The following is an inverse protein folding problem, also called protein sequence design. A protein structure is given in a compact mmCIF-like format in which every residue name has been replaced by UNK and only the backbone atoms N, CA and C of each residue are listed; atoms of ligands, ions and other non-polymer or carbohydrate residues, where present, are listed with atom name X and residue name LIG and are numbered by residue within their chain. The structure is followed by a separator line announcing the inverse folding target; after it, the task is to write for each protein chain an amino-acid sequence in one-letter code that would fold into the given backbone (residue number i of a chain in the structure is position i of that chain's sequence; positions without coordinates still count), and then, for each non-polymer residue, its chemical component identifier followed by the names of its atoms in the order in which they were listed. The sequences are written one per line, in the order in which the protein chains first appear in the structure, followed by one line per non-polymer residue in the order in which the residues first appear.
data_IF_640986244133
#
_entry.id   IF_640986244133
#
_cell.length_a   1.000
_cell.length_b   1.000
_cell.length_c   1.000
_cell.angle_alpha   90.00
_cell.angle_beta   90.00
_cell.angle_gamma   90.00
#
_symmetry.space_group_name_H-M   'P 1'
#
loop_
_entity.id
_entity.type
_entity.pdbx_description
1 polymer ?
#
# COMPACT_ATOMS: atom_id res chain seq x y z
N UNK A 1 53.42 -4.46 49.58
CA UNK A 1 53.31 -4.99 47.92
C UNK A 1 52.41 -4.30 47.11
N UNK A 2 53.53 -3.75 46.03
CA UNK A 2 52.30 -2.52 45.64
C UNK A 2 51.63 -3.47 44.49
N UNK A 3 50.24 -3.14 44.29
CA UNK A 3 49.39 -3.05 43.29
C UNK A 3 49.78 -2.21 42.36
N UNK A 4 50.69 -1.91 40.93
CA UNK A 4 50.32 -1.48 40.32
C UNK A 4 49.09 -1.44 39.24
N UNK A 5 48.29 -0.31 39.09
CA UNK A 5 47.88 -0.88 38.11
C UNK A 5 47.73 0.01 37.08
N UNK A 6 48.06 -0.70 35.99
CA UNK A 6 48.26 -0.11 34.46
C UNK A 6 46.71 -0.28 34.01
N UNK A 7 46.39 1.11 33.50
CA UNK A 7 46.34 1.68 32.72
C UNK A 7 45.99 1.10 31.25
N UNK A 8 45.15 -0.02 30.44
CA UNK A 8 45.32 -0.20 29.03
C UNK A 8 44.61 1.09 28.55
N UNK A 9 45.06 1.54 28.11
CA UNK A 9 44.89 2.92 27.09
C UNK A 9 43.89 2.45 26.17
N UNK A 10 43.63 1.56 25.62
CA UNK A 10 42.53 0.58 24.59
C UNK A 10 41.19 0.72 24.91
N UNK A 11 41.13 0.08 25.92
CA UNK A 11 39.71 -0.94 26.43
C UNK A 11 38.92 -0.30 28.33
N UNK A 12 38.95 0.93 28.07
CA UNK A 12 38.83 1.85 29.21
C UNK A 12 38.42 0.99 30.54
N UNK A 13 38.47 0.19 31.15
CA UNK A 13 37.67 -0.96 31.99
C UNK A 13 38.56 -1.52 33.09
N UNK A 14 38.26 -1.79 34.25
CA UNK A 14 39.33 -1.97 35.43
C UNK A 14 39.03 -3.54 35.50
N UNK A 15 39.83 -4.18 35.75
CA UNK A 15 39.83 -5.76 35.86
C UNK A 15 40.63 -6.27 37.15
N UNK A 16 40.50 -6.56 38.33
CA UNK A 16 41.24 -7.50 39.60
C UNK A 16 41.34 -8.83 38.94
N UNK A 17 42.50 -8.97 39.38
CA UNK A 17 42.93 -10.31 38.93
C UNK A 17 42.92 -11.12 40.21
N UNK A 18 42.28 -12.48 40.18
CA UNK A 18 42.57 -13.65 40.91
C UNK A 18 42.80 -15.03 40.18
N UNK A 19 44.62 -15.22 40.79
CA UNK A 19 45.13 -16.77 40.09
C UNK A 19 44.07 -17.82 40.46
N UNK A 20 44.21 -18.26 39.21
CA UNK A 20 43.86 -19.08 38.45
C UNK A 20 44.81 -19.82 37.15
N UNK A 21 45.59 -20.67 37.45
CA UNK A 21 46.56 -21.06 36.91
C UNK A 21 46.17 -22.68 35.80
N UNK A 22 47.01 -22.13 34.62
CA UNK A 22 46.36 -23.02 33.53
C UNK A 22 45.01 -22.96 32.68
N UNK A 23 44.64 -21.83 31.94
CA UNK A 23 44.30 -21.41 30.45
C UNK A 23 45.32 -20.55 30.27
N UNK A 24 45.62 -20.57 28.49
CA UNK A 24 46.02 -19.89 27.49
C UNK A 24 45.84 -18.69 27.15
N UNK A 25 45.91 -17.50 28.03
CA UNK A 25 44.97 -16.28 27.89
C UNK A 25 45.35 -15.32 26.27
N UNK A 26 44.25 -15.72 25.41
CA UNK A 26 44.77 -15.44 23.84
C UNK A 26 43.45 -14.44 24.29
N UNK A 27 43.77 -12.77 23.98
CA UNK A 27 43.06 -11.59 24.11
C UNK A 27 41.90 -12.37 23.00
N UNK A 28 40.96 -12.74 23.15
CA UNK A 28 39.85 -12.49 22.15
C UNK A 28 39.40 -11.40 22.06
N UNK A 29 39.32 -10.80 20.45
CA UNK A 29 38.76 -9.87 20.38
C UNK A 29 37.38 -9.84 20.41
N UNK A 30 36.67 -8.83 21.12
CA UNK A 30 35.15 -8.76 20.97
C UNK A 30 34.39 -8.43 20.15
N UNK A 31 35.14 -8.13 18.82
CA UNK A 31 34.80 -8.56 17.23
C UNK A 31 34.30 -9.83 16.83
N UNK A 32 33.39 -10.85 17.64
CA UNK A 32 33.06 -12.21 17.03
C UNK A 32 31.57 -12.08 18.26
N UNK A 33 31.08 -11.50 17.87
CA UNK A 33 29.40 -12.04 18.34
C UNK A 33 28.83 -12.60 16.63
N UNK A 34 29.03 -13.82 16.11
CA UNK A 34 28.90 -13.78 15.02
C UNK A 34 27.38 -13.77 14.93
N UNK A 35 26.88 -12.77 14.56
CA UNK A 35 25.37 -12.97 13.88
C UNK A 35 25.30 -13.87 12.83
N UNK A 36 24.58 -15.13 13.39
CA UNK A 36 24.62 -16.01 12.37
C UNK A 36 23.51 -15.20 11.20
N UNK A 37 24.65 -15.54 9.84
CA UNK A 37 24.10 -15.04 8.46
C UNK A 37 22.57 -15.99 8.64
N UNK A 38 21.25 -16.09 8.49
CA UNK A 38 19.90 -16.67 8.64
C UNK A 38 20.42 -17.95 7.13
N UNK A 39 20.29 -19.15 7.52
CA UNK A 39 19.87 -20.50 6.51
C UNK A 39 19.26 -19.70 5.38
N UNK A 40 19.50 -19.23 4.24
CA UNK A 40 19.02 -18.63 3.48
C UNK A 40 17.88 -20.09 2.57
N UNK A 41 18.32 -21.52 3.13
CA UNK A 41 17.23 -22.08 2.83
C UNK A 41 16.07 -22.10 3.86
N UNK A 42 15.79 -21.49 4.72
CA UNK A 42 15.30 -21.56 6.11
C UNK A 42 13.86 -20.27 5.17
N UNK A 43 12.64 -20.87 5.33
CA UNK A 43 11.66 -19.82 5.26
C UNK A 43 11.56 -18.87 6.33
N UNK A 44 11.24 -19.30 7.34
CA UNK A 44 11.91 -18.63 9.14
C UNK A 44 12.77 -18.30 9.37
N UNK A 45 13.57 -16.83 9.74
CA UNK A 45 14.19 -16.63 10.50
C UNK A 45 13.95 -16.73 11.99
N UNK A 46 13.20 -16.93 12.71
CA UNK A 46 13.17 -17.75 13.90
C UNK A 46 11.67 -18.49 14.06
N UNK A 47 11.90 -19.35 15.33
CA UNK A 47 10.59 -20.17 15.63
C UNK A 47 9.46 -19.24 15.78
N UNK A 48 8.46 -19.88 14.73
CA UNK A 48 7.26 -18.78 15.20
C UNK A 48 6.60 -18.70 16.47
N UNK A 49 5.95 -17.52 16.73
CA UNK A 49 5.38 -17.72 17.87
C UNK A 49 3.59 -17.40 17.69
N UNK A 50 3.13 -18.57 18.22
CA UNK A 50 1.84 -18.97 17.86
C UNK A 50 0.74 -18.87 19.00
N UNK A 51 -0.36 -18.72 18.61
CA UNK A 51 -1.35 -18.47 19.56
C UNK A 51 -2.59 -18.93 18.61
N UNK A 52 -2.95 -20.28 18.68
CA UNK A 52 -4.27 -21.72 18.17
C UNK A 52 -3.37 -21.14 16.65
N UNK A 53 -4.14 -21.10 15.34
CA UNK A 53 -3.37 -21.31 14.24
C UNK A 53 -2.75 -20.28 13.48
N UNK A 54 -2.87 -19.36 14.16
CA UNK A 54 -2.33 -17.82 13.88
C UNK A 54 -0.64 -18.05 14.61
N UNK A 55 0.12 -16.99 14.13
CA UNK A 55 1.75 -17.64 14.19
C UNK A 55 2.39 -15.95 13.32
N UNK A 56 3.37 -15.69 14.36
CA UNK A 56 4.01 -14.38 14.01
C UNK A 56 5.23 -15.26 13.32
N UNK A 57 5.45 -15.26 11.98
CA UNK A 57 6.52 -15.66 11.27
C UNK A 57 7.56 -14.67 10.58
N UNK A 58 8.68 -14.79 10.45
CA UNK A 58 9.42 -13.66 9.84
C UNK A 58 10.44 -13.88 8.93
N UNK A 59 10.39 -13.71 7.67
CA UNK A 59 11.73 -13.99 6.55
C UNK A 59 12.76 -12.79 7.00
N UNK A 60 13.41 -13.29 7.14
CA UNK A 60 14.33 -12.43 6.61
C UNK A 60 15.26 -12.25 4.86
N UNK A 61 15.02 -10.94 4.60
CA UNK A 61 15.42 -10.75 3.06
C UNK A 61 14.27 -11.09 1.85
N UNK A 62 13.44 -10.30 2.31
CA UNK A 62 12.30 -10.36 1.46
C UNK A 62 12.80 -9.46 0.21
N UNK A 63 12.97 -9.59 -1.42
CA UNK A 63 13.79 -9.09 -2.51
C UNK A 63 15.27 -8.65 -2.05
N UNK A 64 15.48 -9.74 -0.72
CA UNK A 64 17.35 -9.49 -1.04
C UNK A 64 17.11 -8.07 -0.07
N UNK A 65 16.52 -7.40 0.23
CA UNK A 65 16.49 -5.99 0.96
C UNK A 65 16.10 -5.81 2.15
N UNK A 66 15.04 -6.28 2.57
CA UNK A 66 14.84 -6.06 4.27
C UNK A 66 14.63 -7.61 4.76
N UNK A 67 13.92 -7.28 6.35
CA UNK A 67 13.08 -8.41 6.91
C UNK A 67 11.32 -7.75 6.45
N UNK A 68 10.56 -9.02 6.81
CA UNK A 68 9.08 -9.13 6.48
C UNK A 68 8.61 -10.25 7.75
N UNK A 69 7.99 -9.35 8.59
CA UNK A 69 6.77 -10.20 9.51
C UNK A 69 5.73 -10.53 8.86
N UNK A 70 5.15 -11.61 9.33
CA UNK A 70 3.48 -12.18 8.62
C UNK A 70 3.33 -12.30 9.51
N UNK A 71 2.06 -12.00 10.76
CA UNK A 71 0.97 -12.71 11.21
C UNK A 71 -0.41 -12.89 10.45
N UNK A 72 -0.42 -14.53 10.30
CA UNK A 72 -1.01 -15.29 9.39
C UNK A 72 -0.97 -17.07 10.21
N UNK A 73 -1.50 -17.99 9.50
CA UNK A 73 -1.75 -18.99 9.40
C UNK A 73 -0.40 -19.33 8.61
N UNK A 74 0.27 -20.33 9.30
CA UNK A 74 1.68 -21.52 8.73
C UNK A 74 1.29 -21.28 7.20
N UNK A 75 -0.04 -21.86 6.59
CA UNK A 75 -0.23 -22.11 5.14
C UNK A 75 0.19 -20.96 4.47
N UNK A 76 -0.62 -19.38 4.49
CA UNK A 76 -0.89 -18.41 4.33
C UNK A 76 0.62 -17.58 4.06
N UNK A 77 1.78 -18.37 5.22
CA UNK A 77 3.02 -17.64 5.75
C UNK A 77 3.74 -18.29 4.21
N UNK A 78 3.21 -19.44 3.94
CA UNK A 78 4.09 -20.85 2.89
C UNK A 78 3.80 -19.77 1.72
N UNK A 79 2.68 -19.30 1.37
CA UNK A 79 2.36 -18.83 0.33
C UNK A 79 2.91 -17.12 -0.28
N UNK A 80 3.13 -16.85 0.72
CA UNK A 80 4.18 -14.93 1.11
C UNK A 80 5.46 -15.72 0.52
N UNK A 81 5.95 -16.15 1.14
CA UNK A 81 7.21 -16.26 0.39
C UNK A 81 7.22 -17.10 -0.91
N UNK A 82 7.19 -17.59 -1.32
CA UNK A 82 6.46 -18.05 -2.42
C UNK A 82 6.68 -16.56 -3.24
N UNK A 83 5.76 -16.06 -3.26
CA UNK A 83 5.59 -14.68 -4.23
C UNK A 83 7.22 -14.02 -3.89
N UNK A 84 7.90 -13.88 -2.94
CA UNK A 84 9.50 -13.70 -3.05
C UNK A 84 10.30 -13.89 -4.35
N UNK A 85 10.17 -14.88 -4.88
CA UNK A 85 10.43 -15.30 -6.18
C UNK A 85 10.02 -14.22 -7.29
N UNK A 86 9.05 -13.84 -7.49
CA UNK A 86 8.48 -12.59 -8.14
C UNK A 86 8.83 -11.27 -7.63
N UNK A 87 9.28 -11.34 -6.98
CA UNK A 87 9.44 -9.94 -5.94
C UNK A 87 10.98 -9.70 -6.31
N UNK A 88 11.99 -10.32 -6.42
CA UNK A 88 13.41 -10.47 -6.38
C UNK A 88 13.08 -10.14 -7.83
N UNK A 89 12.69 -10.61 -9.13
CA UNK A 89 12.58 -10.35 -10.29
C UNK A 89 12.12 -8.75 -10.48
N UNK A 90 11.06 -8.63 -10.18
CA UNK A 90 10.83 -6.86 -10.50
C UNK A 90 11.81 -5.96 -9.98
N UNK A 91 12.29 -5.26 -11.02
CA UNK A 91 13.26 -4.18 -11.13
C UNK A 91 12.96 -3.37 -9.55
N UNK A 92 14.11 -2.66 -9.18
CA UNK A 92 13.88 -1.71 -8.22
C UNK A 92 14.18 -0.68 -9.37
N UNK A 93 12.75 0.65 -8.64
CA UNK A 93 12.12 1.56 -9.11
C UNK A 93 13.84 2.77 -7.67
N UNK A 94 14.62 2.99 -9.11
CA UNK A 94 15.77 3.65 -8.00
C UNK A 94 15.47 4.57 -7.81
N UNK A 95 15.78 4.95 -6.39
CA UNK A 95 14.86 5.94 -6.10
C UNK A 95 15.72 7.60 -6.12
N UNK A 96 16.52 7.21 -7.38
CA UNK A 96 17.30 8.63 -8.30
C UNK A 96 16.50 9.95 -8.03
N UNK A 97 16.72 10.50 -6.97
CA UNK A 97 16.76 11.53 -6.26
C UNK A 97 15.55 12.58 -7.00
N UNK A 98 14.26 11.69 -6.72
CA UNK A 98 12.75 12.12 -7.42
C UNK A 98 11.86 12.52 -6.12
N UNK A 99 11.89 12.22 -5.32
CA UNK A 99 11.50 12.65 -4.14
C UNK A 99 12.28 12.62 -2.44
N UNK A 100 12.15 13.38 -1.75
CA UNK A 100 12.24 13.38 -0.53
C UNK A 100 11.02 13.45 0.36
N UNK A 101 11.50 13.28 1.74
CA UNK A 101 11.02 12.60 2.43
C UNK A 101 11.09 13.87 4.70
N UNK A 102 10.40 15.07 4.25
CA UNK A 102 10.55 16.06 4.82
C UNK A 102 9.39 16.42 5.99
N UNK A 103 9.53 16.50 7.00
CA UNK A 103 8.49 17.41 7.38
C UNK A 103 7.89 18.39 7.13
N UNK A 104 6.62 18.23 7.32
CA UNK A 104 5.56 19.28 6.66
C UNK A 104 4.69 19.89 7.86
N UNK A 105 4.54 21.17 7.98
CA UNK A 105 3.97 21.72 9.07
C UNK A 105 2.26 21.44 8.98
N UNK A 106 2.17 20.68 10.31
CA UNK A 106 0.81 20.39 10.48
C UNK A 106 0.09 18.89 10.05
N UNK A 107 1.53 18.69 9.11
CA UNK A 107 1.24 16.88 8.31
C UNK A 107 1.82 15.74 8.53
N UNK A 108 2.98 16.38 10.03
CA UNK A 108 3.96 15.20 10.27
C UNK A 108 5.05 15.22 9.61
N UNK A 109 5.33 14.18 8.69
CA UNK A 109 6.68 14.15 7.55
C UNK A 109 5.60 13.57 6.42
N UNK A 110 5.68 13.76 4.80
CA UNK A 110 5.32 14.16 3.49
C UNK A 110 6.03 13.77 2.88
N UNK A 111 6.12 12.88 1.63
CA UNK A 111 6.79 13.10 0.55
C UNK A 111 6.65 14.18 -0.38
N UNK A 112 7.87 14.73 -0.82
CA UNK A 112 7.88 15.94 -1.93
C UNK A 112 8.73 15.77 -2.94
N UNK A 113 8.18 15.58 -4.26
CA UNK A 113 9.08 15.63 -5.37
C UNK A 113 10.29 16.54 -5.58
N UNK A 114 11.61 16.22 -6.22
CA UNK A 114 12.68 16.90 -5.95
C UNK A 114 13.15 17.32 -7.45
N UNK A 115 12.14 16.47 -8.47
CA UNK A 115 12.13 16.95 -9.84
C UNK A 115 11.28 16.40 -10.60
N UNK A 116 10.70 16.96 -11.92
CA UNK A 116 9.33 16.76 -12.80
C UNK A 116 9.19 15.43 -12.25
N UNK A 117 8.29 14.56 -12.06
CA UNK A 117 7.58 13.35 -12.38
C UNK A 117 6.41 13.49 -13.45
N UNK A 118 6.82 12.64 -14.50
CA UNK A 118 5.56 12.41 -15.54
C UNK A 118 4.66 11.84 -15.36
N UNK A 119 3.51 12.35 -15.84
CA UNK A 119 1.84 11.18 -15.70
C UNK A 119 2.62 10.11 -16.09
N UNK A 120 2.16 8.77 -15.15
CA UNK A 120 2.40 7.57 -16.20
C UNK A 120 3.28 7.18 -15.12
N UNK A 121 4.51 7.87 -14.67
CA UNK A 121 6.02 7.54 -14.03
C UNK A 121 5.55 6.73 -12.88
N UNK A 122 6.22 5.38 -12.38
CA UNK A 122 6.45 5.03 -11.11
C UNK A 122 7.19 6.09 -10.29
N UNK A 123 6.66 6.09 -9.11
CA UNK A 123 7.40 7.45 -8.27
C UNK A 123 7.75 6.23 -7.26
N UNK A 124 7.49 5.53 -7.14
CA UNK A 124 7.75 4.64 -5.42
C UNK A 124 7.64 3.20 -5.45
N UNK A 125 8.35 2.02 -5.29
CA UNK A 125 8.07 0.96 -5.13
C UNK A 125 8.35 0.06 -4.06
N UNK A 126 7.61 -0.31 -3.23
CA UNK A 126 7.91 -0.44 -1.25
C UNK A 126 7.33 -1.96 -1.40
N UNK A 127 8.29 -2.20 -0.40
CA UNK A 127 7.86 -3.39 -0.35
C UNK A 127 7.55 -3.88 1.32
N UNK A 128 6.44 -5.00 1.72
CA UNK A 128 5.59 -4.75 3.16
C UNK A 128 6.78 -4.85 4.10
N UNK A 129 6.75 -4.52 5.45
CA UNK A 129 7.66 -4.68 6.57
C UNK A 129 6.84 -5.79 7.35
N UNK A 130 5.46 -5.34 7.50
CA UNK A 130 4.51 -6.17 8.03
C UNK A 130 3.32 -6.93 7.42
N UNK A 131 3.27 -8.10 7.02
CA UNK A 131 1.23 -8.44 6.55
C UNK A 131 0.78 -9.22 7.65
N UNK A 132 -0.76 -8.89 8.36
CA UNK A 132 -1.42 -9.30 9.28
C UNK A 132 -2.75 -9.72 8.77
N UNK A 133 -3.31 -11.15 8.87
CA UNK A 133 -4.41 -11.33 8.61
C UNK A 133 -5.66 -10.17 9.44
N UNK A 134 -6.47 -9.88 8.67
CA UNK A 134 -7.82 -9.41 9.17
C UNK A 134 -8.53 -10.41 10.31
N UNK A 135 -8.21 -11.53 10.04
CA UNK A 135 -9.15 -12.68 11.07
C UNK A 135 -8.69 -12.51 12.08
N UNK A 136 -7.16 -12.31 12.70
CA UNK A 136 -6.62 -12.20 13.91
C UNK A 136 -7.14 -11.89 15.01
N UNK A 137 -7.99 -10.77 14.98
CA UNK A 137 -9.10 -10.53 15.83
C UNK A 137 -10.14 -11.17 17.07
N UNK A 138 -10.38 -12.20 15.56
CA UNK A 138 -11.23 -13.08 15.88
C UNK A 138 -11.05 -14.52 16.17
N UNK A 139 -9.76 -14.75 16.27
CA UNK A 139 -9.42 -16.22 16.65
C UNK A 139 -8.05 -15.96 17.82
N UNK A 140 -7.95 -14.98 18.36
CA UNK A 140 -6.53 -14.75 19.30
C UNK A 140 -7.28 -13.25 20.26
N UNK A 141 -7.23 -13.62 21.86
CA UNK A 141 -7.23 -12.94 22.77
C UNK A 141 -6.59 -11.63 22.33
N UNK A 142 -6.95 -10.35 23.22
CA UNK A 142 -6.75 -8.84 22.79
C UNK A 142 -4.87 -8.73 22.86
N UNK A 143 -4.74 -9.77 24.40
CA UNK A 143 -3.06 -9.47 24.86
C UNK A 143 -2.54 -10.70 23.58
N UNK A 144 -3.12 -12.24 23.45
CA UNK A 144 -2.27 -12.60 22.26
C UNK A 144 -2.33 -11.65 21.00
N UNK A 145 -2.75 -10.89 20.63
CA UNK A 145 -2.86 -10.45 19.43
C UNK A 145 -1.78 -9.41 19.51
N UNK A 146 -1.50 -8.62 20.50
CA UNK A 146 -0.77 -7.26 20.99
C UNK A 146 0.69 -8.45 21.14
N UNK A 147 1.21 -9.66 21.86
CA UNK A 147 2.02 -10.14 22.17
C UNK A 147 2.44 -10.62 20.25
N UNK A 148 1.51 -10.97 19.40
CA UNK A 148 1.92 -11.34 17.67
C UNK A 148 2.50 -10.10 17.22
N UNK A 149 2.31 -8.75 17.35
CA UNK A 149 2.16 -7.65 16.94
C UNK A 149 3.71 -7.16 17.23
N UNK A 150 3.76 -7.40 18.50
CA UNK A 150 5.10 -6.73 19.29
C UNK A 150 6.04 -7.67 18.41
N UNK A 151 6.02 -8.86 18.98
CA UNK A 151 7.31 -9.74 17.95
C UNK A 151 7.05 -9.31 16.63
N UNK A 152 6.03 -9.52 15.68
CA UNK A 152 6.64 -9.22 14.69
C UNK A 152 7.32 -7.99 14.40
N UNK A 153 7.28 -6.95 14.93
CA UNK A 153 8.47 -5.48 15.18
C UNK A 153 9.78 -5.45 15.92
N UNK A 154 9.84 -6.83 16.72
CA UNK A 154 11.08 -7.34 17.41
C UNK A 154 11.63 -7.85 16.28
N UNK A 155 11.50 -8.69 15.93
CA UNK A 155 11.79 -9.88 14.92
C UNK A 155 12.68 -9.22 13.57
N UNK A 156 11.81 -7.99 13.21
CA UNK A 156 12.40 -7.29 12.10
C UNK A 156 14.00 -6.82 11.93
N UNK A 157 14.67 -6.52 10.88
CA UNK A 157 15.90 -6.31 11.32
C UNK A 157 16.00 -4.55 11.63
N UNK A 158 17.34 -4.23 12.25
CA UNK A 158 17.02 -3.31 12.93
C UNK A 158 16.99 -1.64 12.17
N UNK A 159 16.89 -1.76 10.94
CA UNK A 159 16.84 -0.85 10.24
C UNK A 159 15.44 -0.40 9.37
N UNK A 160 14.61 -1.64 9.25
CA UNK A 160 13.45 -1.53 9.28
C UNK A 160 12.24 -1.62 10.22
N UNK A 161 13.15 -2.26 11.75
CA UNK A 161 12.63 -1.88 12.73
C UNK A 161 11.73 -0.41 13.23
N UNK A 162 13.48 0.54 12.78
CA UNK A 162 13.25 1.86 13.20
C UNK A 162 12.90 2.74 12.52
N UNK A 163 12.15 1.83 10.76
CA UNK A 163 11.85 2.65 9.98
C UNK A 163 10.29 2.41 10.47
N UNK A 164 9.88 0.97 11.12
CA UNK A 164 8.03 1.16 11.41
C UNK A 164 7.94 1.95 12.60
N UNK A 165 8.94 1.50 13.55
CA UNK A 165 8.58 2.82 15.07
C UNK A 165 8.65 4.24 14.84
N UNK A 166 8.91 4.88 13.71
CA UNK A 166 9.06 5.78 13.14
C UNK A 166 8.34 6.46 12.24
N UNK A 167 7.01 5.47 11.67
CA UNK A 167 5.89 5.59 11.51
C UNK A 167 4.83 6.91 12.76
N UNK A 168 3.78 7.53 12.58
CA UNK A 168 2.80 7.61 13.24
C UNK A 168 2.03 7.10 13.44
N UNK A 169 0.55 7.23 14.82
CA UNK A 169 -0.37 6.40 15.12
C UNK A 169 -1.24 7.53 15.43
N UNK A 170 -2.37 7.10 15.53
CA UNK A 170 -3.32 7.22 15.61
C UNK A 170 -4.46 6.38 16.70
N UNK A 171 -4.88 6.50 17.04
CA UNK A 171 -5.80 6.08 18.00
C UNK A 171 -5.29 5.09 19.65
N UNK A 172 -5.03 3.40 19.59
CA UNK A 172 -3.94 2.59 19.63
C UNK A 172 -2.82 3.09 19.95
N UNK A 173 -2.06 2.19 21.04
CA UNK A 173 -0.82 2.89 21.24
C UNK A 173 0.59 2.09 19.94
N UNK A 174 1.49 2.18 20.78
CA UNK A 174 3.09 0.99 19.98
C UNK A 174 2.37 0.64 18.99
N UNK A 175 2.48 -0.58 18.41
CA UNK A 175 2.73 -0.73 17.20
C UNK A 175 1.17 -0.92 16.80
N UNK A 176 0.22 -1.28 17.64
CA UNK A 176 -1.06 -1.36 17.20
C UNK A 176 -1.99 -0.10 16.30
N UNK A 177 -1.60 0.97 17.08
CA UNK A 177 -1.93 2.54 16.34
C UNK A 177 -1.07 2.31 14.95
N UNK A 178 0.30 2.09 14.99
CA UNK A 178 0.99 2.35 13.77
C UNK A 178 0.41 1.60 12.75
N UNK A 179 -0.44 0.22 13.11
CA UNK A 179 -0.47 -0.73 12.10
C UNK A 179 -2.10 0.08 11.46
N UNK A 180 -2.42 0.09 12.37
CA UNK A 180 -4.22 0.96 12.67
C UNK A 180 -4.30 1.97 11.34
N UNK A 181 -3.25 2.94 11.73
CA UNK A 181 -2.74 4.30 10.65
C UNK A 181 -2.43 4.18 9.59
N UNK A 182 -1.61 3.00 9.19
CA UNK A 182 -0.73 3.59 8.05
C UNK A 182 -0.73 1.78 7.34
N UNK A 183 -1.25 0.39 7.92
CA UNK A 183 -1.78 -0.45 6.84
C UNK A 183 -2.79 0.16 5.62
N UNK A 184 -2.46 -1.15 4.61
CA UNK A 184 -3.02 -0.83 3.47
C UNK A 184 -3.71 -2.32 3.56
N UNK A 185 -4.99 -2.45 3.08
CA UNK A 185 -5.77 -3.89 2.97
C UNK A 185 -5.46 -4.07 2.06
N UNK A 186 -5.03 -5.98 1.68
CA UNK A 186 -4.17 -6.64 0.91
C UNK A 186 -4.77 -7.95 0.75
N UNK A 187 -5.37 -8.35 -0.62
CA UNK A 187 -5.65 -9.56 -1.13
C UNK A 187 -5.18 -10.21 -2.14
N UNK A 188 -4.36 -11.57 -1.32
CA UNK A 188 -3.58 -12.17 -2.13
C UNK A 188 -3.78 -14.27 -2.07
N UNK A 189 -3.00 -14.51 -2.60
CA UNK A 189 -3.37 -15.69 -2.67
C UNK A 189 -2.84 -16.62 -1.68
N UNK A 190 -3.67 -16.82 -0.19
CA UNK A 190 -3.07 -17.20 0.87
C UNK A 190 -3.46 -19.21 0.76
N UNK A 191 -3.55 -19.50 -0.26
CA UNK A 191 -3.43 -20.82 -0.57
C UNK A 191 -5.22 -21.26 0.01
N UNK A 192 -6.00 -20.53 -0.55
CA UNK A 192 -7.48 -20.80 -0.44
C UNK A 192 -8.28 -20.63 1.10
N UNK A 193 -7.77 -19.62 2.06
CA UNK A 193 -8.86 -19.32 3.35
C UNK A 193 -9.40 -18.24 2.94
N UNK A 194 -8.69 -17.38 1.64
CA UNK A 194 -9.23 -16.42 1.24
C UNK A 194 -9.53 -14.84 2.32
N UNK A 195 -8.74 -14.68 2.95
CA UNK A 195 -8.13 -13.76 4.07
C UNK A 195 -7.85 -12.52 3.18
N UNK A 196 -8.37 -11.68 3.81
CA UNK A 196 -7.82 -10.36 4.05
C UNK A 196 -7.09 -10.02 5.19
N UNK A 197 -5.84 -8.75 4.26
CA UNK A 197 -4.44 -8.82 4.96
C UNK A 197 -4.39 -7.21 5.11
N UNK A 198 -3.71 -6.41 6.41
CA UNK A 198 -3.06 -5.46 6.81
C UNK A 198 -1.95 -5.02 6.43
N UNK A 199 -1.23 -4.83 5.31
CA UNK A 199 0.50 -4.59 4.92
C UNK A 199 0.67 -3.25 5.14
N UNK A 200 1.86 -3.12 5.87
CA UNK A 200 2.61 -1.88 6.28
C UNK A 200 3.64 -1.89 5.44
N UNK A 201 3.67 -0.46 4.54
CA UNK A 201 4.95 -0.34 3.66
C UNK A 201 5.88 0.79 4.01
N UNK A 202 6.45 0.55 4.84
CA UNK A 202 6.96 2.32 6.19
C UNK A 202 7.63 3.17 4.73
N UNK A 203 7.72 3.15 3.42
CA UNK A 203 8.10 4.14 2.61
C UNK A 203 6.80 4.65 1.72
N UNK A 204 5.90 4.03 2.05
CA UNK A 204 4.78 4.37 1.34
C UNK A 204 3.38 5.42 2.66
N UNK A 205 3.73 4.79 3.82
CA UNK A 205 3.16 5.47 4.75
C UNK A 205 3.77 6.87 5.05
N UNK A 206 4.83 7.13 4.22
CA UNK A 206 4.65 8.44 4.31
C UNK A 206 4.16 9.61 3.01
N UNK A 207 3.34 9.25 2.53
CA UNK A 207 2.80 9.70 1.52
C UNK A 207 1.13 10.33 2.32
N UNK A 208 1.01 11.85 2.03
CA UNK A 208 0.08 12.12 2.81
C UNK A 208 -0.96 11.95 1.73
N UNK A 209 -2.19 12.30 2.70
CA UNK A 209 -3.69 12.18 2.00
C UNK A 209 -4.01 13.55 0.60
N UNK A 210 -4.23 13.23 -0.04
CA UNK A 210 -5.45 14.54 -0.82
C UNK A 210 -6.50 13.36 -1.00
N UNK A 211 -7.74 14.64 -1.09
CA UNK A 211 -8.82 14.31 -1.57
C UNK A 211 -9.24 13.96 -3.32
N UNK A 212 -8.12 14.88 -3.91
CA UNK A 212 -8.04 15.15 -5.06
C UNK A 212 -6.26 14.32 -5.38
N UNK A 213 -5.87 13.09 -5.48
CA UNK A 213 -4.22 13.11 -5.22
C UNK A 213 -3.79 13.19 -6.65
N UNK A 214 -2.41 13.69 -6.76
CA UNK A 214 -1.68 13.61 -7.90
C UNK A 214 -0.98 12.42 -8.17
N UNK A 215 -1.04 11.33 -7.24
CA UNK A 215 -0.30 9.92 -7.46
C UNK A 215 -1.29 8.87 -7.13
N UNK A 216 -1.40 7.87 -7.50
CA UNK A 216 -2.34 6.40 -6.80
C UNK A 216 -1.72 5.34 -6.44
N UNK A 217 -1.93 4.77 -5.08
CA UNK A 217 -1.24 3.25 -4.48
C UNK A 217 -1.83 2.00 -5.13
N UNK A 218 -1.44 1.38 -6.50
CA UNK A 218 -1.65 0.01 -6.46
C UNK A 218 -0.31 -0.90 -6.02
N UNK A 219 -1.54 -1.89 -5.51
CA UNK A 219 -1.00 -3.10 -4.60
C UNK A 219 -0.52 -4.20 -5.77
N UNK A 220 0.05 -4.85 -5.88
CA UNK A 220 0.13 -6.21 -6.20
C UNK A 220 0.34 -7.71 -5.41
N UNK A 221 -0.49 -8.52 -5.83
CA UNK A 221 -0.89 -9.82 -5.07
C UNK A 221 0.36 -11.02 -5.68
N UNK A 222 0.77 -10.64 -6.52
CA UNK A 222 1.90 -11.71 -7.21
C UNK A 222 3.20 -11.71 -6.57
N UNK A 223 3.45 -9.67 -6.52
CA UNK A 223 4.50 -9.67 -5.98
C UNK A 223 4.63 -8.93 -4.58
N UNK A 224 3.63 -8.81 -4.02
CA UNK A 224 3.24 -7.92 -2.75
C UNK A 224 3.80 -6.42 -2.25
N UNK A 225 4.36 -5.91 -3.73
CA UNK A 225 4.42 -4.74 -3.66
C UNK A 225 3.51 -3.61 -3.67
N UNK A 226 4.14 -2.59 -3.12
CA UNK A 226 3.14 -1.39 -3.64
C UNK A 226 3.73 -0.44 -4.58
N UNK A 227 3.04 -0.55 -5.20
CA UNK A 227 3.29 0.71 -6.57
C UNK A 227 2.75 2.03 -6.53
N UNK A 228 3.59 3.19 -6.40
CA UNK A 228 3.47 3.96 -6.52
C UNK A 228 3.70 4.94 -7.97
N UNK A 229 2.26 5.94 -8.42
CA UNK A 229 2.21 5.71 -10.00
C UNK A 229 1.54 7.49 -10.02
N UNK A 230 2.41 8.70 -11.02
CA UNK A 230 1.84 9.62 -10.91
C UNK A 230 0.67 9.78 -11.92
N UNK A 231 -0.15 10.67 -11.51
CA UNK A 231 -1.53 10.72 -12.23
C UNK A 231 -1.95 11.77 -13.40
N UNK A 232 -1.09 12.53 -12.72
CA UNK A 232 -0.50 13.85 -13.76
C UNK A 232 0.79 13.94 -13.37
N UNK A 233 1.32 15.45 -14.03
CA UNK A 233 2.67 15.56 -14.23
C UNK A 233 2.60 16.23 -12.86
N UNK A 234 4.08 15.75 -11.71
CA UNK A 234 4.31 16.48 -10.67
C UNK A 234 5.40 16.98 -10.71
N UNK A 235 5.79 18.62 -10.55
CA UNK A 235 6.95 19.64 -10.18
C UNK A 235 7.54 19.66 -9.30
N UNK A 236 8.97 19.45 -9.11
CA UNK A 236 9.77 20.04 -7.70
C UNK A 236 9.03 20.76 -7.26
N UNK A 237 9.09 20.55 -5.77
CA UNK A 237 8.70 21.11 -4.98
C UNK A 237 7.32 20.31 -4.54
N UNK A 238 6.13 19.85 -4.95
CA UNK A 238 5.04 19.68 -5.17
C UNK A 238 4.73 18.44 -4.28
N UNK A 239 3.98 18.52 -2.73
CA UNK A 239 3.62 17.17 -2.28
C UNK A 239 3.32 15.95 -2.93
N UNK A 240 3.69 14.92 -2.84
CA UNK A 240 3.14 13.50 -3.89
C UNK A 240 2.12 12.89 -2.27
N UNK A 241 0.81 13.07 -3.62
CA UNK A 241 -0.46 12.74 -2.41
C UNK A 241 -1.15 11.24 -2.84
N UNK A 242 -2.19 10.49 -2.14
CA UNK A 242 -2.49 9.60 -2.28
C UNK A 242 -4.02 10.22 -1.91
N UNK A 243 -4.97 8.97 -1.83
CA UNK A 243 -6.13 9.26 -1.14
C UNK A 243 -6.11 7.76 -0.19
N UNK A 244 -6.84 8.14 0.69
CA UNK A 244 -6.70 7.24 1.92
C UNK A 244 -8.50 6.92 2.36
N UNK A 245 -9.20 7.07 1.28
CA UNK A 245 -10.17 6.82 1.62
C UNK A 245 -10.90 6.82 0.21
N UNK A 246 -12.39 6.76 -0.15
CA UNK A 246 -13.20 6.78 -1.14
C UNK A 246 -13.10 8.10 -1.54
N UNK A 247 -12.73 8.70 -3.03
CA UNK A 247 -12.80 9.82 -3.99
C UNK A 247 -14.48 10.59 -4.12
N UNK A 248 -14.92 9.90 -4.12
CA UNK A 248 -16.53 10.49 -4.19
C UNK A 248 -17.21 11.29 -2.62
N UNK A 249 -16.77 11.07 -1.86
CA UNK A 249 -17.11 11.79 -0.62
C UNK A 249 -17.63 13.36 -0.20
N UNK A 250 -18.53 13.73 0.00
CA UNK A 250 -18.99 15.10 0.17
C UNK A 250 -17.83 15.78 1.65
N UNK A 251 -17.74 16.84 1.84
CA UNK A 251 -16.86 17.50 2.53
C UNK A 251 -17.38 17.48 3.61
N UNK A 252 -18.45 17.35 4.56
CA UNK A 252 -18.41 16.67 5.92
C UNK A 252 -18.19 15.41 6.04
N UNK A 253 -18.44 14.77 5.02
CA UNK A 253 -18.20 13.23 5.49
C UNK A 253 -16.80 12.22 5.10
N UNK A 254 -15.98 13.44 4.30
CA UNK A 254 -14.73 13.19 4.24
C UNK A 254 -14.18 13.70 5.18
N UNK A 255 -14.20 14.77 5.84
CA UNK A 255 -13.62 15.78 7.34
C UNK A 255 -14.18 14.66 8.30
N UNK A 256 -15.13 14.37 8.39
CA UNK A 256 -15.23 13.24 9.60
C UNK A 256 -14.47 11.65 9.27
N UNK A 257 -14.46 11.45 8.30
CA UNK A 257 -13.59 10.31 7.92
C UNK A 257 -12.34 10.26 8.29
N UNK A 258 -11.41 11.38 8.08
CA UNK A 258 -10.36 11.65 8.22
C UNK A 258 -9.79 12.13 9.51
N UNK A 259 -10.63 12.74 10.90
CA UNK A 259 -10.72 13.09 11.81
C UNK A 259 -10.55 11.44 12.69
N UNK A 260 -11.62 10.93 12.37
CA UNK A 260 -12.08 9.71 13.49
C UNK A 260 -10.94 8.94 13.10
N UNK A 261 -10.22 8.18 11.48
CA UNK A 261 -9.52 7.30 11.76
C UNK A 261 -8.02 7.60 11.57
N UNK A 262 -7.55 8.92 11.48
CA UNK A 262 -6.51 9.27 11.08
C UNK A 262 -6.11 10.88 12.23
N UNK A 263 -7.35 11.22 12.62
CA UNK A 263 -7.02 12.13 13.66
C UNK A 263 -6.39 13.91 13.00
N UNK A 264 -6.99 14.11 11.84
CA UNK A 264 -6.70 15.63 10.71
C UNK A 264 -7.93 15.55 10.57
N UNK A 265 -7.63 16.67 10.12
CA UNK A 265 -8.67 17.56 9.00
C UNK A 265 -7.81 17.58 8.27
N UNK A 266 -8.38 17.44 6.85
CA UNK A 266 -8.03 17.83 5.78
C UNK A 266 -8.09 19.30 5.23
N UNK A 267 -6.85 19.10 4.90
CA UNK A 267 -6.33 20.42 4.66
C UNK A 267 -5.90 20.82 2.73
N UNK A 268 -6.15 19.38 2.11
CA UNK A 268 -5.91 19.49 0.66
C UNK A 268 -6.83 20.60 -0.09
N UNK A 269 -5.97 20.97 -1.81
CA UNK A 269 -6.70 22.30 -2.08
C UNK A 269 -8.24 22.07 -2.31
N UNK A 270 -8.91 20.59 -2.79
CA UNK A 270 -10.58 20.51 -2.25
C UNK A 270 -10.76 21.48 -1.14
N UNK A 271 -10.13 20.46 0.26
CA UNK A 271 -10.78 21.23 1.43
C UNK A 271 -10.16 22.57 1.70
N UNK A 272 -9.53 23.25 1.35
CA UNK A 272 -8.81 24.46 1.59
C UNK A 272 -10.01 25.42 0.70
N UNK A 273 -10.11 24.70 -0.13
CA UNK A 273 -11.25 26.04 -0.88
C UNK A 273 -12.16 26.73 -0.48
N UNK A 274 -12.50 27.92 -1.01
CA UNK A 274 -13.80 28.14 -0.75
C UNK A 274 -15.29 27.77 -0.91
N UNK A 275 -16.04 28.67 0.61
CA UNK A 275 -17.23 27.62 0.85
C UNK A 275 -18.12 27.04 -0.69
N UNK A 276 -17.62 28.04 -1.57
CA UNK A 276 -18.63 28.24 -3.00
C UNK A 276 -18.08 27.13 -3.44
N UNK A 277 -16.64 27.25 -3.91
CA UNK A 277 -16.13 25.66 -4.86
C UNK A 277 -16.21 24.27 -3.51
N UNK A 278 -16.17 24.31 -2.66
CA UNK A 278 -16.66 23.06 -2.09
C UNK A 278 -17.88 22.58 -1.85
N UNK A 279 -18.96 23.30 -1.59
CA UNK A 279 -20.51 23.37 -2.15
C UNK A 279 -20.54 22.79 -3.21
N UNK A 280 -19.95 23.26 -4.65
CA UNK A 280 -20.09 22.99 -5.80
C UNK A 280 -19.45 21.56 -6.05
N UNK A 281 -18.26 21.47 -5.68
CA UNK A 281 -18.02 19.96 -5.92
C UNK A 281 -18.43 18.78 -5.19
N UNK A 282 -19.38 19.41 -4.05
CA UNK A 282 -20.19 17.93 -3.23
C UNK A 282 -21.31 17.82 -3.98
N UNK A 283 -21.68 18.89 -4.66
CA UNK A 283 -23.22 18.71 -5.76
C UNK A 283 -22.67 17.90 -6.77
N UNK A 284 -21.33 18.25 -7.61
CA UNK A 284 -20.77 17.30 -8.36
C UNK A 284 -20.92 16.28 -7.91
N UNK A 285 -20.20 15.77 -6.75
CA UNK A 285 -20.27 14.47 -6.50
C UNK A 285 -21.20 13.82 -5.79
N UNK A 286 -22.73 14.42 -5.38
CA UNK A 286 -23.43 13.82 -5.71
C UNK A 286 -24.53 13.56 -6.86
N UNK A 287 -24.51 13.93 -7.82
CA UNK A 287 -24.62 13.81 -9.70
C UNK A 287 -24.29 12.58 -9.98
N UNK A 288 -23.21 12.63 -10.02
CA UNK A 288 -22.35 11.42 -10.34
C UNK A 288 -22.91 10.16 -9.17
N UNK A 289 -23.43 10.19 -8.12
CA UNK A 289 -23.95 8.98 -7.08
C UNK A 289 -25.10 8.73 -7.74
N UNK A 290 -26.22 9.99 -7.87
CA UNK A 290 -27.35 9.54 -8.57
C UNK A 290 -27.70 9.23 -9.77
N UNK A 291 -26.28 9.77 -10.74
CA UNK A 291 -26.21 8.83 -11.97
C UNK A 291 -25.91 7.90 -12.38
N UNK A 292 -24.86 6.99 -11.41
CA UNK A 292 -24.43 6.14 -11.29
C UNK A 292 -25.31 4.74 -10.75
N UNK A 293 -26.63 5.16 -9.63
CA UNK A 293 -27.82 4.34 -9.22
C UNK A 293 -28.15 4.06 -10.34
N UNK A 294 -28.58 5.27 -10.81
CA UNK A 294 -29.92 5.36 -12.54
C UNK A 294 -28.92 4.51 -13.27
N UNK A 295 -27.78 4.06 -14.09
CA UNK A 295 -27.16 3.63 -14.92
C UNK A 295 -26.79 2.48 -14.55
N UNK A 296 -27.08 1.94 -13.14
CA UNK A 296 -26.77 0.13 -12.59
C UNK A 296 -28.37 -0.07 -12.15
N UNK A 297 -29.47 0.24 -12.19
CA UNK A 297 -30.97 0.05 -12.31
C UNK A 297 -31.20 0.26 -13.56
N UNK A 298 -30.65 0.38 -14.75
CA UNK A 298 -31.36 0.54 -16.22
C UNK A 298 -31.63 -1.61 -16.27
N UNK A 299 -33.08 -1.59 -17.01
CA UNK A 299 -33.75 -2.27 -17.24
C UNK A 299 -33.85 -2.60 -18.84
N UNK A 300 -34.35 -3.70 -19.29
CA UNK A 300 -34.42 -3.86 -20.73
C UNK A 300 -35.87 -2.79 -21.45
N UNK A 301 -36.40 -2.59 -20.93
CA UNK A 301 -37.54 -1.69 -21.06
C UNK A 301 -37.21 -0.61 -20.59
N UNK A 302 -36.47 -0.04 -19.52
CA UNK A 302 -36.58 1.60 -19.43
C UNK A 302 -34.75 1.90 -20.29
N UNK A 303 -33.94 1.19 -20.65
CA UNK A 303 -32.61 1.21 -21.49
C UNK A 303 -33.12 2.69 -22.72
N UNK A 304 -33.00 3.03 -23.11
CA UNK A 304 -32.51 4.18 -23.99
C UNK A 304 -31.41 4.52 -24.40
N UNK A 305 -30.55 4.01 -25.72
CA UNK A 305 -29.38 4.19 -25.98
C UNK A 305 -28.90 5.87 -25.94
N UNK A 306 -29.64 6.87 -26.68
CA UNK A 306 -29.78 7.97 -26.64
C UNK A 306 -29.45 8.59 -25.55
N UNK A 307 -30.52 8.33 -24.41
CA UNK A 307 -30.21 8.78 -22.85
C UNK A 307 -28.96 8.30 -21.78
N UNK A 308 -28.80 6.74 -22.35
CA UNK A 308 -27.82 6.40 -21.59
C UNK A 308 -26.56 6.79 -21.84
N UNK A 309 -25.61 7.42 -22.88
CA UNK A 309 -25.05 8.26 -23.64
C UNK A 309 -24.55 9.73 -23.16
N UNK A 310 -26.10 10.06 -23.27
CA UNK A 310 -26.24 11.83 -22.23
C UNK A 310 -25.59 11.56 -21.27
N UNK A 311 -25.84 10.10 -20.18
CA UNK A 311 -25.64 10.04 -18.93
C UNK A 311 -24.20 9.84 -18.49
N UNK A 312 -23.72 8.79 -19.49
CA UNK A 312 -22.47 8.80 -19.32
C UNK A 312 -21.42 9.58 -19.49
N UNK A 313 -21.74 10.51 -20.68
CA UNK A 313 -21.08 11.99 -20.83
C UNK A 313 -20.95 13.08 -19.58
N UNK A 314 -21.94 12.91 -19.10
CA UNK A 314 -21.91 13.50 -17.37
C UNK A 314 -20.99 13.11 -16.57
N UNK A 315 -21.27 11.78 -16.68
CA UNK A 315 -20.68 10.79 -15.41
C UNK A 315 -18.80 11.54 -15.47
N UNK A 316 -18.32 11.38 -17.08
CA UNK A 316 -17.16 11.36 -17.82
C UNK A 316 -16.65 13.13 -17.47
N UNK A 317 -17.71 13.60 -17.73
CA UNK A 317 -17.33 15.43 -17.01
C UNK A 317 -16.92 15.23 -15.67
N UNK A 318 -17.76 15.06 -14.84
CA UNK A 318 -17.91 14.73 -13.68
C UNK A 318 -16.62 14.06 -13.26
N UNK A 319 -16.09 13.02 -13.69
CA UNK A 319 -14.97 12.17 -13.50
C UNK A 319 -13.61 13.01 -13.49
N UNK A 320 -13.93 14.31 -14.71
CA UNK A 320 -12.60 14.29 -15.02
C UNK A 320 -12.36 15.69 -14.34
N UNK A 321 -12.96 16.34 -13.80
CA UNK A 321 -13.27 17.41 -12.79
C UNK A 321 -12.98 17.36 -11.39
N UNK A 322 -13.77 16.44 -10.68
CA UNK A 322 -13.26 16.09 -9.21
C UNK A 322 -12.55 14.80 -9.11
N UNK A 323 -11.58 14.05 -10.47
CA UNK A 323 -10.92 13.05 -10.21
C UNK A 323 -11.17 11.94 -10.06
N UNK A 324 -12.51 11.41 -10.65
CA UNK A 324 -12.87 10.18 -9.87
C UNK A 324 -12.02 8.68 -11.19
N UNK A 325 -11.52 8.96 -11.91
CA UNK A 325 -11.30 8.02 -13.03
C UNK A 325 -11.21 6.81 -12.36
N UNK A 326 -10.56 6.58 -11.27
CA UNK A 326 -10.67 5.21 -10.66
C UNK A 326 -12.00 4.56 -10.42
N UNK A 327 -13.20 4.95 -10.65
CA UNK A 327 -14.51 4.76 -10.19
C UNK A 327 -15.66 4.55 -11.67
N UNK A 328 -14.93 4.77 -12.84
CA UNK A 328 -15.63 4.89 -13.80
C UNK A 328 -15.17 3.60 -14.99
N UNK A 329 -14.96 2.83 -14.45
CA UNK A 329 -14.44 1.48 -15.32
C UNK A 329 -15.27 0.66 -16.06
N UNK A 330 -16.66 0.51 -15.21
CA UNK A 330 -17.78 0.07 -16.01
C UNK A 330 -18.45 0.63 -16.29
N UNK A 331 -18.54 2.66 -16.27
CA UNK A 331 -19.33 3.42 -17.05
C UNK A 331 -18.45 3.13 -18.27
N UNK A 332 -17.38 3.16 -18.60
CA UNK A 332 -16.27 2.99 -19.91
C UNK A 332 -16.96 1.71 -20.52
N UNK A 333 -17.29 0.62 -19.72
CA UNK A 333 -17.12 -0.72 -20.39
C UNK A 333 -18.78 -0.97 -20.92
N UNK A 334 -19.64 -0.24 -20.00
CA UNK A 334 -21.41 -0.02 -20.75
C UNK A 334 -21.22 1.04 -21.82
N UNK A 335 -20.48 1.72 -22.14
CA UNK A 335 -20.20 3.09 -23.41
C UNK A 335 -19.94 1.85 -24.78
N UNK A 336 -18.92 0.73 -24.24
CA UNK A 336 -18.87 -0.07 -25.44
C UNK A 336 -19.68 -1.13 -25.91
N UNK A 337 -20.55 -1.83 -24.71
CA UNK A 337 -21.58 -2.46 -25.27
C UNK A 337 -22.79 -1.26 -25.90
N UNK A 338 -23.00 -0.45 -25.14
CA UNK A 338 -24.21 0.92 -26.29
C UNK A 338 -23.67 0.62 -27.44
N UNK A 339 -22.66 1.14 -27.81
CA UNK A 339 -22.24 1.70 -29.33
C UNK A 339 -21.87 0.33 -30.32
N UNK A 340 -21.89 -0.86 -29.38
CA UNK A 340 -21.89 -2.31 -30.03
C UNK A 340 -23.20 -2.64 -30.67
N UNK A 341 -24.69 -2.03 -29.51
CA UNK A 341 -25.69 -2.44 -30.04
C UNK A 341 -26.45 -1.50 -30.62
N UNK A 342 -25.45 0.02 -31.23
CA UNK A 342 -26.29 0.48 -32.58
C UNK A 342 -25.36 0.41 -33.46
N UNK A 343 -24.43 -0.25 -33.75
CA UNK A 343 -24.05 -0.80 -34.82
C UNK A 343 -22.57 -0.13 -34.82
N UNK A 344 -22.60 0.77 -34.26
CA UNK A 344 -20.58 1.64 -34.01
C UNK A 344 -19.72 1.39 -33.67
N UNK A 345 -18.96 -0.13 -34.44
CA UNK A 345 -18.06 -0.51 -33.91
C UNK A 345 -16.91 -0.40 -34.03
N UNK A 346 -16.25 1.27 -34.33
CA UNK A 346 -15.43 2.30 -34.39
C UNK A 346 -15.31 2.59 -32.96
N UNK A 347 -16.82 3.51 -32.50
CA UNK A 347 -16.74 3.71 -31.07
C UNK A 347 -16.70 3.00 -29.74
N UNK A 348 -17.44 1.61 -29.86
CA UNK A 348 -17.48 0.14 -29.14
C UNK A 348 -15.96 -0.22 -29.28
N UNK A 349 -15.14 -0.11 -30.06
CA UNK A 349 -13.83 -0.85 -29.62
C UNK A 349 -12.93 0.47 -28.82
N UNK A 350 -13.27 1.74 -29.46
CA UNK A 350 -12.35 3.17 -28.89
C UNK A 350 -12.88 2.73 -27.42
N UNK A 351 -13.97 2.99 -26.59
CA UNK A 351 -14.45 2.45 -25.29
C UNK A 351 -14.04 1.43 -24.96
N UNK A 352 -14.11 -0.18 -25.37
CA UNK A 352 -13.63 -1.41 -24.75
C UNK A 352 -12.13 -0.98 -24.52
N UNK A 353 -11.25 -0.11 -25.30
CA UNK A 353 -10.00 -0.20 -25.23
C UNK A 353 -9.74 0.64 -23.72
N UNK A 354 -10.30 2.05 -23.78
CA UNK A 354 -10.22 2.82 -22.82
C UNK A 354 -10.91 2.15 -21.41
N UNK A 355 -11.79 1.34 -21.80
CA UNK A 355 -11.94 0.38 -20.30
C UNK A 355 -11.08 -0.70 -19.81
N UNK A 356 -10.59 -1.01 -20.53
CA UNK A 356 -9.50 -1.79 -20.50
C UNK A 356 -8.48 -1.22 -19.83
N UNK A 357 -8.11 -0.39 -20.34
CA UNK A 357 -6.73 0.75 -19.90
C UNK A 357 -6.94 1.18 -18.68
N UNK A 358 -8.42 1.50 -18.23
CA UNK A 358 -8.47 2.04 -17.30
C UNK A 358 -9.09 1.20 -16.12
N UNK A 359 -9.03 -0.32 -16.31
CA UNK A 359 -9.15 -1.35 -15.46
C UNK A 359 -7.46 -1.60 -15.04
N UNK A 360 -6.70 -2.00 -16.40
CA UNK A 360 -5.32 -2.46 -16.03
C UNK A 360 -4.81 -1.24 -15.28
N UNK A 361 -5.27 0.18 -15.08
CA UNK A 361 -4.28 1.63 -14.60
C UNK A 361 -5.06 1.13 -13.15
N UNK A 362 -6.24 1.10 -12.90
CA UNK A 362 -7.12 1.01 -11.37
C UNK A 362 -7.49 0.04 -10.42
N UNK A 363 -7.90 -0.73 -11.44
CA UNK A 363 -8.36 -2.15 -10.56
C UNK A 363 -7.67 -3.08 -10.44
N UNK A 364 -6.59 -3.30 -11.47
CA UNK A 364 -5.83 -4.77 -11.53
C UNK A 364 -4.44 -4.22 -11.09
N UNK A 365 -4.59 -5.46 -10.30
CA UNK A 365 -3.07 -5.48 -9.45
C UNK A 365 -2.60 -6.61 -10.06
N UNK A 366 -2.26 -7.62 -10.74
CA UNK A 366 -1.85 -8.54 -11.74
C UNK A 366 -1.11 -8.28 -13.16
N UNK A 367 -1.29 -7.53 -13.67
CA UNK A 367 -1.61 -7.18 -15.07
C UNK A 367 -2.73 -7.83 -15.88
N UNK A 368 -3.06 -7.71 -16.57
CA UNK A 368 -3.82 -8.49 -17.60
C UNK A 368 -4.90 -9.21 -17.28
N UNK A 369 -4.75 -10.71 -16.33
CA UNK A 369 -5.19 -11.50 -16.09
C UNK A 369 -6.14 -11.47 -14.82
N UNK A 370 -6.97 -10.06 -14.64
CA UNK A 370 -8.30 -10.21 -13.76
C UNK A 370 -9.66 -10.20 -14.58
N UNK A 371 -10.61 -11.25 -13.99
CA UNK A 371 -11.56 -11.32 -15.10
C UNK A 371 -12.22 -10.45 -15.49
N UNK A 372 -12.02 -9.38 -15.17
CA UNK A 372 -12.75 -7.96 -15.90
C UNK A 372 -12.11 -7.70 -17.20
N UNK A 373 -10.52 -7.86 -17.05
CA UNK A 373 -10.09 -7.40 -17.77
C UNK A 373 -10.10 -8.50 -19.01
N UNK A 374 -9.82 -9.19 -18.69
CA UNK A 374 -10.60 -10.51 -19.55
C UNK A 374 -11.30 -10.39 -20.30
N UNK A 375 -12.66 -10.44 -19.46
CA UNK A 375 -14.00 -10.12 -20.38
C UNK A 375 -13.84 -8.62 -20.80
N UNK A 376 -13.03 -7.72 -20.56
CA UNK A 376 -13.39 -6.66 -21.67
C UNK A 376 -12.46 -7.15 -23.12
N UNK A 377 -11.39 -7.81 -22.38
CA UNK A 377 -10.27 -9.07 -24.07
C UNK A 377 -11.01 -9.15 -25.41
N UNK A 378 -12.17 -10.16 -24.54
CA UNK A 378 -12.67 -10.94 -24.97
C UNK A 378 -13.87 -9.68 -26.10
N UNK A 379 -14.54 -9.17 -25.24
CA UNK A 379 -15.35 -7.90 -26.14
C UNK A 379 -14.41 -7.83 -27.55
N UNK A 380 -13.46 -7.29 -26.74
CA UNK A 380 -12.48 -6.91 -28.00
C UNK A 380 -11.62 -7.51 -29.19
N UNK A 381 -11.87 -8.80 -28.77
CA UNK A 381 -11.86 -10.09 -29.83
C UNK A 381 -12.84 -10.29 -30.92
N UNK A 382 -14.22 -9.99 -30.42
CA UNK A 382 -15.50 -10.24 -30.48
C UNK A 382 -15.83 -8.72 -31.57
N UNK A 383 -15.23 -7.99 -31.30
CA UNK A 383 -15.60 -6.57 -32.39
C UNK A 383 -14.25 -6.82 -32.99
N UNK A 384 -13.68 -7.18 -33.23
CA UNK A 384 -12.64 -7.42 -34.06
C UNK A 384 -12.83 -8.54 -35.30
N UNK A 385 -13.90 -9.57 -34.78
CA UNK A 385 -14.06 -10.60 -35.45
C UNK A 385 -15.29 -10.34 -36.25
N UNK A 386 -16.06 -9.64 -36.14
CA UNK A 386 -17.16 -9.31 -36.13
C UNK A 386 -16.57 -8.42 -37.53
#
# INVERSE_FOLDING_TARGET
MKCLLLLCLLCGSLVACTDIAGFDLQCRNPAHLLVQRPDPKKADSHPPLCFGSYCTHTAHYYRDIHSLSIISTSQAFRNVVKARKHAVQTPQVARQNRYDIRAIPSKGKGVLATQRIAKGDVIMLDSPAIIASAQVPAHVTPSEGFQLFQTAVQRLDPATQAGVLALDGHGSTGVDGIMETNAFSCRFDDGGTGDDYLCLYPDVSRINHACRPNAHAKFSPRTLLMEIRALRDILPGEEISISYGKVDMKYAERQDLYRKNWGFGCTCELCAAGEKAVAESDQRKQRFAELHERLTSLTAETFDAQRVIGWENEVFAISDREGLEALVAEDLERMAYVYAALGDRAEAVMWAQKARDNMVRWKVATGVDSDDVKRIEEVLLELDAA
#
